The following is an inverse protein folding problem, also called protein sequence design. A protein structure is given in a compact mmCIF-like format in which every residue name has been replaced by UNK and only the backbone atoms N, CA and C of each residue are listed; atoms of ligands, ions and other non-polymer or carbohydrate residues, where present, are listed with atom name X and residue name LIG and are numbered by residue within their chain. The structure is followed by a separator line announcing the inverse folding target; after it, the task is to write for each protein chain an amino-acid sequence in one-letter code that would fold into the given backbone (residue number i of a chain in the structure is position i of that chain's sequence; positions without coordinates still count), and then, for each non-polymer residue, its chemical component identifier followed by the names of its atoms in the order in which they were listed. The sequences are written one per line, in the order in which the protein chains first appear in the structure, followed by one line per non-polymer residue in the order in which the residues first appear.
data_IF_506031015109
#
_entry.id   IF_506031015109
#
_cell.length_a   1.000
_cell.length_b   1.000
_cell.length_c   1.000
_cell.angle_alpha   90.00
_cell.angle_beta   90.00
_cell.angle_gamma   90.00
#
_symmetry.space_group_name_H-M   'P 1'
#
loop_
_entity.id
_entity.type
_entity.pdbx_description
1 polymer ?
#
# COMPACT_ATOMS: atom_id res chain seq x y z
N UNK A 1 14.02 10.33 7.44
CA UNK A 1 13.69 8.93 8.04
C UNK A 1 12.39 8.33 6.68
N UNK A 2 12.74 7.00 6.60
CA UNK A 2 12.01 6.78 5.92
C UNK A 2 10.62 5.70 6.68
N UNK A 3 9.64 6.43 6.69
CA UNK A 3 8.65 6.25 8.07
C UNK A 3 7.79 5.49 7.04
N UNK A 4 7.44 4.31 7.46
CA UNK A 4 6.03 3.56 7.05
C UNK A 4 4.72 4.35 6.89
N UNK A 5 4.49 5.59 7.34
CA UNK A 5 3.51 6.35 6.76
C UNK A 5 3.58 7.01 6.01
N UNK A 6 5.05 7.17 5.01
CA UNK A 6 5.05 7.68 3.67
C UNK A 6 4.01 6.75 2.80
N UNK A 7 4.20 5.69 2.83
CA UNK A 7 3.49 4.77 1.75
C UNK A 7 1.86 4.65 1.79
N UNK A 8 1.35 5.54 2.97
CA UNK A 8 -0.03 5.79 3.21
C UNK A 8 -0.12 7.32 3.13
N UNK A 9 -0.91 7.80 1.49
CA UNK A 9 -1.01 9.29 1.76
C UNK A 9 -2.86 9.09 1.42
N UNK A 10 -3.13 9.28 2.58
CA UNK A 10 -4.86 9.93 2.23
C UNK A 10 -5.21 11.15 2.15
N UNK A 11 -6.02 10.85 1.52
CA UNK A 11 -6.57 12.40 1.08
C UNK A 11 -7.48 13.29 2.27
N UNK A 12 -6.80 14.27 2.88
CA UNK A 12 -7.29 14.94 3.67
C UNK A 12 -6.09 14.65 5.12
N UNK A 13 -5.36 14.32 5.15
CA UNK A 13 -4.06 14.26 6.24
C UNK A 13 -5.00 13.71 6.91
N UNK A 14 -5.78 12.45 7.21
CA UNK A 14 -6.62 11.52 7.87
C UNK A 14 -5.79 10.28 8.59
N UNK A 15 -5.85 10.33 9.97
CA UNK A 15 -4.56 9.35 10.72
C UNK A 15 -4.88 8.05 9.85
N UNK A 16 -4.03 7.44 9.56
CA UNK A 16 -3.88 5.61 9.36
C UNK A 16 -4.54 4.76 10.20
N UNK A 17 -5.56 3.91 9.67
CA UNK A 17 -5.97 3.13 10.35
C UNK A 17 -4.98 2.12 10.74
N UNK A 18 -5.32 1.55 11.79
CA UNK A 18 -4.17 -0.12 12.52
C UNK A 18 -3.90 -0.75 11.47
N UNK A 19 -4.89 -1.01 10.72
CA UNK A 19 -4.92 -1.95 9.32
C UNK A 19 -4.39 -1.83 8.46
N UNK A 20 -4.07 0.02 8.02
CA UNK A 20 -3.41 0.85 6.82
C UNK A 20 -2.25 0.89 7.01
N UNK A 21 -1.84 0.68 9.08
CA UNK A 21 -0.17 0.77 9.00
C UNK A 21 0.23 -0.21 9.07
N UNK A 22 -0.32 -1.60 9.04
CA UNK A 22 -0.02 -2.56 8.71
C UNK A 22 0.66 -3.25 7.55
N UNK A 23 -0.91 -2.55 6.69
CA UNK A 23 -0.39 -2.24 5.06
C UNK A 23 0.95 -1.89 4.82
N UNK A 24 1.09 -0.53 5.22
CA UNK A 24 2.37 0.38 4.91
C UNK A 24 3.56 -0.45 5.18
N UNK A 25 3.02 -0.94 6.45
CA UNK A 25 4.33 -1.60 6.91
C UNK A 25 4.97 -2.73 6.11
N UNK A 26 4.38 -3.58 5.86
CA UNK A 26 4.39 -4.98 5.03
C UNK A 26 4.93 -4.47 3.84
N UNK A 27 4.31 -2.75 2.59
CA UNK A 27 5.08 -2.71 2.01
C UNK A 27 6.49 -1.96 1.91
N UNK A 28 6.39 -1.76 3.25
CA UNK A 28 8.31 -1.43 3.75
C UNK A 28 9.17 -2.65 3.49
N UNK A 29 8.47 -3.35 4.31
CA UNK A 29 9.23 -4.60 4.44
C UNK A 29 9.49 -4.99 2.59
N UNK A 30 8.52 -5.04 1.99
CA UNK A 30 9.09 -5.53 0.39
C UNK A 30 9.81 -4.64 0.07
N UNK A 31 9.80 -3.54 -0.21
CA UNK A 31 10.46 -2.66 -0.50
C UNK A 31 12.55 -2.57 0.15
N UNK A 32 12.49 -3.28 1.26
CA UNK A 32 13.92 -3.56 1.97
C UNK A 32 14.41 -5.02 1.56
N UNK A 33 13.36 -5.70 0.97
CA UNK A 33 13.38 -7.49 0.82
C UNK A 33 13.99 -7.77 -1.00
N UNK A 34 13.32 -6.94 -1.28
CA UNK A 34 13.83 -7.07 -2.59
C UNK A 34 14.33 -5.40 -3.80
N UNK A 35 15.80 -5.81 -3.86
CA UNK A 35 16.81 -4.97 -4.48
C UNK A 35 15.96 -4.29 -5.53
N UNK A 36 15.68 -5.37 -6.60
CA UNK A 36 15.22 -4.74 -7.95
C UNK A 36 13.82 -4.21 -8.27
N UNK A 37 13.21 -4.25 -6.86
CA UNK A 37 12.02 -3.37 -6.68
C UNK A 37 11.40 -2.36 -6.15
N UNK A 38 12.87 -2.10 -5.46
CA UNK A 38 12.99 -0.71 -4.54
C UNK A 38 13.38 0.24 -5.41
N UNK A 39 12.77 0.13 -6.39
CA UNK A 39 13.52 1.79 -7.29
C UNK A 39 12.10 2.06 -7.70
N UNK A 40 11.31 1.19 -8.05
CA UNK A 40 9.52 1.39 -8.41
C UNK A 40 9.06 1.71 -7.43
N UNK A 41 9.00 0.48 -5.85
CA UNK A 41 8.16 0.63 -5.11
C UNK A 41 8.60 2.06 -3.98
N UNK A 42 9.53 2.61 -3.84
CA UNK A 42 9.97 3.82 -3.31
C UNK A 42 9.21 4.87 -3.52
N UNK A 43 8.70 4.82 -4.43
CA UNK A 43 7.73 6.11 -5.64
C UNK A 43 6.48 5.62 -4.88
N UNK A 44 6.06 4.27 -4.88
CA UNK A 44 4.45 4.17 -4.59
C UNK A 44 3.74 4.54 -3.26
N UNK A 45 3.10 5.09 -3.24
CA UNK A 45 2.13 5.03 -2.12
C UNK A 45 0.50 4.61 -2.19
N UNK A 46 -0.12 4.20 -1.44
CA UNK A 46 -1.85 3.74 -1.23
C UNK A 46 -2.61 5.07 -0.39
N UNK A 47 -3.87 5.03 -1.38
CA UNK A 47 -4.53 6.27 -0.56
C UNK A 47 -5.79 5.43 0.33
N UNK A 48 -5.70 4.35 0.27
CA UNK A 48 -6.33 3.68 1.42
C UNK A 48 -6.69 1.96 1.56
N UNK A 49 -6.45 1.32 2.60
CA UNK A 49 -6.90 -0.32 2.67
C UNK A 49 -8.01 -0.30 3.51
N UNK A 50 -8.79 -1.20 3.07
CA UNK A 50 -10.11 -1.86 3.30
C UNK A 50 -10.16 -3.18 3.40
N UNK A 51 -10.50 -3.92 4.83
CA UNK A 51 -10.84 -5.01 4.61
C UNK A 51 -12.51 -5.42 3.99
N UNK A 52 -12.31 -6.24 2.82
CA UNK A 52 -13.92 -6.53 2.27
C UNK A 52 -14.18 -8.27 2.85
N UNK A 53 -15.14 -8.61 3.22
CA UNK A 53 -15.84 -9.65 3.37
C UNK A 53 -16.46 -10.47 2.09
N UNK A 54 -16.07 -11.44 2.03
CA UNK A 54 -16.45 -11.92 0.56
C UNK A 54 -17.24 -13.36 0.60
N UNK A 55 -17.96 -13.72 -0.62
CA UNK A 55 -18.87 -14.97 0.22
C UNK A 55 -18.24 -16.33 0.10
N UNK A 56 -18.30 -16.86 0.98
CA UNK A 56 -17.70 -18.48 1.34
C UNK A 56 -16.73 -18.31 1.99
N UNK A 57 -16.26 -17.62 3.21
CA UNK A 57 -15.62 -17.40 4.35
C UNK A 57 -14.23 -17.16 3.98
N UNK A 58 -14.04 -15.76 2.66
CA UNK A 58 -12.65 -15.17 2.32
C UNK A 58 -12.63 -13.95 2.41
N UNK A 59 -12.07 -13.48 2.92
CA UNK A 59 -11.74 -11.99 3.77
C UNK A 59 -10.58 -11.52 2.02
N UNK A 60 -11.08 -10.56 1.23
CA UNK A 60 -10.01 -9.55 0.63
C UNK A 60 -9.74 -8.34 1.36
N UNK A 61 -8.70 -7.82 0.52
CA UNK A 61 -8.10 -6.37 0.60
C UNK A 61 -8.35 -5.74 -0.42
N UNK A 62 -8.70 -4.65 -0.28
CA UNK A 62 -9.27 -3.81 -1.27
C UNK A 62 -8.18 -2.52 -0.62
N UNK A 63 -7.18 -2.61 -2.29
CA UNK A 63 -6.28 -1.06 -1.95
C UNK A 63 -6.35 -0.04 -3.16
N UNK A 64 -6.38 0.49 -2.57
CA UNK A 64 -6.69 2.00 -3.11
C UNK A 64 -5.34 2.61 -3.26
N UNK A 65 -5.25 2.75 -4.98
CA UNK A 65 -3.79 3.18 -5.37
C UNK A 65 -4.08 4.90 -5.91
N UNK A 66 -3.93 5.56 -6.06
CA UNK A 66 -3.56 7.09 -6.94
C UNK A 66 -3.55 6.27 -8.76
N UNK A 67 -4.52 6.99 -9.39
CA UNK A 67 -4.47 7.05 -10.65
C UNK A 67 -3.12 6.99 -11.51
N UNK A 68 -2.31 8.11 -10.48
CA UNK A 68 -0.95 8.41 -11.65
C UNK A 68 -0.22 7.18 -11.14
N UNK A 69 0.10 6.18 -10.21
CA UNK A 69 0.75 5.17 -10.08
C UNK A 69 0.35 4.15 -10.57
N UNK A 70 -1.24 3.74 -11.41
CA UNK A 70 -1.38 2.48 -11.72
C UNK A 70 -0.50 1.94 -12.82
N UNK A 71 -0.01 2.62 -13.84
CA UNK A 71 1.00 1.91 -14.72
C UNK A 71 1.96 1.19 -13.66
N UNK A 72 3.09 1.95 -12.75
CA UNK A 72 3.30 1.40 -11.88
C UNK A 72 3.34 -0.01 -10.78
N UNK A 73 1.94 0.28 -10.88
CA UNK A 73 1.70 -1.01 -9.67
C UNK A 73 0.49 -1.66 -10.72
N UNK A 74 0.94 -1.98 -12.27
CA UNK A 74 0.52 -2.87 -12.70
C UNK A 74 1.92 -3.68 -13.25
N UNK A 75 3.04 -2.61 -13.31
CA UNK A 75 4.60 -3.53 -13.56
C UNK A 75 4.78 -4.20 -12.50
N UNK A 76 4.45 -4.23 -11.26
CA UNK A 76 5.19 -5.40 -9.94
C UNK A 76 3.43 -6.09 -9.75
N UNK A 77 3.18 -5.62 -10.41
CA UNK A 77 2.05 -7.35 -9.84
C UNK A 77 1.83 -8.09 -11.29
#
# INVERSE_FOLDING_TARGET
MFTSRKKISKDKGAEPTEFEESVGQALFDLENTNHELKSELKDLYINSAVQIDVSANRKAVLINVPFRLRKTFRKVQ
#
